data_IF_985784439231
#
_entry.id   IF_985784439231
#
_cell.length_a   1.000
_cell.length_b   1.000
_cell.length_c   1.000
_cell.angle_alpha   90.00
_cell.angle_beta   90.00
_cell.angle_gamma   90.00
#
_symmetry.space_group_name_H-M   'P 1'
#
loop_
_entity.id
_entity.type
_entity.pdbx_description
1 polymer ?
#
# COMPACT_ATOMS: atom_id res chain seq x y z
N UNK A 1 0.11 -12.33 -26.52
CA UNK A 1 1.39 -12.06 -25.44
C UNK A 1 0.56 -12.18 -23.64
N UNK A 2 0.98 -13.04 -22.92
CA UNK A 2 0.63 -13.22 -21.35
C UNK A 2 1.92 -12.19 -20.16
N UNK A 3 1.24 -11.81 -19.73
CA UNK A 3 2.46 -11.05 -18.40
C UNK A 3 1.93 -10.87 -17.66
N UNK A 4 3.25 -11.68 -16.47
CA UNK A 4 2.82 -12.05 -14.55
C UNK A 4 3.52 -11.29 -13.97
N UNK A 5 2.66 -10.23 -13.12
CA UNK A 5 3.45 -9.63 -12.33
C UNK A 5 3.48 -10.01 -11.01
N UNK A 6 4.33 -9.81 -10.35
CA UNK A 6 4.77 -9.92 -8.79
C UNK A 6 5.04 -9.14 -8.07
N UNK A 7 3.81 -8.95 -7.03
CA UNK A 7 4.09 -7.46 -5.79
C UNK A 7 3.14 -8.51 -4.73
N UNK A 8 4.26 -9.11 -3.69
CA UNK A 8 3.81 -9.69 -2.56
C UNK A 8 4.22 -9.44 -1.45
N UNK A 9 4.79 -7.98 -1.33
CA UNK A 9 4.98 -7.18 -0.19
C UNK A 9 3.58 -6.75 1.07
N UNK A 10 3.97 -5.75 1.20
CA UNK A 10 2.91 -4.88 1.87
C UNK A 10 1.75 -4.18 0.81
N UNK A 11 0.90 -3.59 1.62
CA UNK A 11 -0.09 -2.70 1.12
C UNK A 11 0.23 -1.18 0.41
N UNK A 12 1.10 -0.54 0.91
CA UNK A 12 1.10 0.65 0.62
C UNK A 12 2.38 0.37 -0.67
N UNK A 13 3.41 -0.85 -0.70
CA UNK A 13 3.71 -1.41 -1.63
C UNK A 13 3.32 -1.24 -3.01
N UNK A 14 2.45 -2.27 -3.01
CA UNK A 14 1.31 -2.42 -3.64
C UNK A 14 0.97 -1.11 -4.53
N UNK A 15 0.16 -0.11 -3.49
CA UNK A 15 -0.41 1.10 -4.01
C UNK A 15 0.82 1.79 -4.91
N UNK A 16 1.93 1.73 -4.44
CA UNK A 16 2.43 2.37 -5.45
C UNK A 16 3.19 1.67 -6.73
N UNK A 17 2.67 0.30 -6.31
CA UNK A 17 2.53 -0.31 -8.24
C UNK A 17 1.63 0.15 -8.69
N UNK A 18 0.58 0.72 -8.81
CA UNK A 18 -0.94 0.73 -9.68
C UNK A 18 -0.85 1.39 -10.52
N UNK A 19 0.14 2.22 -10.40
CA UNK A 19 0.53 3.61 -11.89
C UNK A 19 1.18 2.62 -12.92
N UNK A 20 2.27 1.99 -12.36
CA UNK A 20 2.97 1.09 -13.16
C UNK A 20 1.87 0.08 -14.27
N UNK A 21 1.36 -0.80 -13.10
CA UNK A 21 -0.04 -1.77 -13.69
C UNK A 21 -1.00 -0.97 -14.55
N UNK A 22 -1.10 0.26 -14.53
CA UNK A 22 -1.73 1.03 -15.49
C UNK A 22 -1.32 1.46 -17.12
N UNK A 23 -0.06 2.02 -16.42
CA UNK A 23 0.96 2.08 -17.85
C UNK A 23 1.03 1.28 -18.71
N UNK A 24 1.42 -0.22 -17.89
CA UNK A 24 1.48 -1.14 -18.56
C UNK A 24 0.21 -1.97 -19.56
N UNK A 25 -0.92 -1.32 -18.92
CA UNK A 25 -2.59 -1.80 -19.57
C UNK A 25 -2.55 -0.62 -20.66
N UNK A 26 -1.90 0.58 -20.38
CA UNK A 26 -2.09 1.06 -22.07
C UNK A 26 -1.06 1.13 -22.94
N UNK A 27 -0.24 0.44 -22.38
CA UNK A 27 0.81 0.05 -23.53
C UNK A 27 0.39 -0.99 -24.16
N UNK A 28 0.11 -1.98 -23.52
CA UNK A 28 -0.53 -3.22 -23.56
C UNK A 28 -1.69 -3.69 -23.81
N UNK A 29 -2.70 -2.75 -24.41
CA UNK A 29 -4.04 -2.92 -24.16
C UNK A 29 -4.77 -4.52 -24.28
N UNK A 30 -4.46 -5.22 -25.72
CA UNK A 30 -4.88 -6.19 -25.43
C UNK A 30 -3.96 -7.71 -24.84
N UNK A 31 -3.06 -7.42 -23.90
CA UNK A 31 -2.21 -8.04 -23.42
C UNK A 31 -3.14 -8.94 -22.72
N UNK A 32 -2.88 -9.87 -22.00
CA UNK A 32 -3.14 -10.47 -20.65
C UNK A 32 -2.28 -10.69 -19.57
N UNK A 33 -2.65 -9.36 -18.75
CA UNK A 33 -1.94 -8.84 -17.44
C UNK A 33 -2.42 -9.58 -16.04
N UNK A 34 -1.63 -10.39 -15.93
CA UNK A 34 -2.05 -10.96 -14.25
C UNK A 34 -1.06 -10.73 -13.06
N UNK A 35 -1.60 -10.83 -12.00
CA UNK A 35 -0.59 -10.26 -10.61
C UNK A 35 -0.57 -11.47 -9.49
N UNK A 36 0.12 -11.62 -9.24
CA UNK A 36 0.39 -12.62 -7.92
C UNK A 36 1.00 -11.38 -6.57
N UNK A 37 -0.43 -11.80 -5.59
CA UNK A 37 -0.47 -11.17 -4.16
C UNK A 37 -0.45 -12.07 -2.77
N UNK A 38 -0.30 -11.60 -1.96
CA UNK A 38 -0.50 -12.10 -1.01
C UNK A 38 -1.77 -11.73 -0.30
N UNK A 39 -1.99 -12.45 0.44
CA UNK A 39 -3.62 -12.14 1.10
C UNK A 39 -3.62 -11.02 2.18
N UNK A 40 -2.78 -10.48 2.51
CA UNK A 40 -2.27 -9.63 3.45
C UNK A 40 -2.90 -8.37 2.35
N UNK A 41 -2.05 -8.08 0.71
CA UNK A 41 -2.38 -6.68 -0.06
C UNK A 41 -3.04 -6.95 -1.10
N UNK A 42 -3.85 -8.27 -1.14
CA UNK A 42 -4.92 -8.95 -2.56
C UNK A 42 -6.21 -7.71 -2.06
N UNK A 43 -6.46 -7.00 -1.37
CA UNK A 43 -7.47 -5.92 -1.35
C UNK A 43 -7.22 -5.17 -2.27
N UNK A 44 -5.90 -4.22 -2.46
CA UNK A 44 -6.09 -3.19 -3.10
C UNK A 44 -5.84 -3.17 -4.41
N UNK A 45 -5.90 -4.72 -4.88
CA UNK A 45 -6.03 -5.01 -6.63
C UNK A 45 -7.44 -6.03 -6.67
N UNK A 46 -7.63 -5.93 -5.79
CA UNK A 46 -9.35 -6.96 -6.09
C UNK A 46 -10.56 -6.36 -7.20
N UNK A 47 -10.25 -5.04 -7.56
CA UNK A 47 -11.58 -4.44 -8.37
C UNK A 47 -10.39 -3.56 -9.27
N UNK A 48 -9.13 -3.77 -9.27
CA UNK A 48 -8.40 -2.89 -10.41
C UNK A 48 -8.74 -3.57 -11.94
N UNK A 49 -9.00 -2.31 -12.39
CA UNK A 49 -9.83 -3.03 -14.44
C UNK A 49 -8.52 -3.12 -14.99
N UNK A 50 -7.58 -2.63 -14.83
CA UNK A 50 -6.20 -2.79 -15.69
C UNK A 50 -5.72 -4.76 -15.80
N UNK A 51 -6.35 -5.68 -15.16
CA UNK A 51 -5.61 -6.73 -14.38
C UNK A 51 -6.47 -7.45 -14.92
N UNK A 52 -6.18 -9.05 -15.42
CA UNK A 52 -7.44 -10.24 -15.63
C UNK A 52 -7.24 -11.30 -14.80
N UNK A 53 -6.13 -11.36 -14.62
CA UNK A 53 -6.17 -12.27 -13.21
C UNK A 53 -5.61 -12.05 -11.88
N UNK A 54 -6.07 -12.12 -11.11
CA UNK A 54 -5.11 -11.81 -9.26
C UNK A 54 -5.24 -13.39 -8.83
N UNK A 55 -4.21 -13.71 -8.87
CA UNK A 55 -3.51 -15.08 -7.76
C UNK A 55 -3.14 -14.88 -6.19
N UNK A 56 -3.68 -14.97 -5.64
CA UNK A 56 -3.87 -14.76 -4.24
C UNK A 56 -3.37 -15.71 -3.04
N UNK A 57 -1.95 -15.47 -2.33
CA UNK A 57 -1.30 -16.91 -1.84
C UNK A 57 -1.90 -16.33 -0.39
N UNK A 58 -1.85 -17.18 0.52
CA UNK A 58 -1.41 -16.77 2.02
C UNK A 58 0.19 -17.00 2.39
N UNK A 59 0.64 -16.13 2.85
CA UNK A 59 2.22 -17.08 3.78
C UNK A 59 1.93 -17.44 5.01
N UNK A 60 2.52 -18.55 5.36
CA UNK A 60 2.29 -19.32 6.29
C UNK A 60 2.59 -18.26 7.94
N UNK A 61 3.33 -17.48 7.61
CA UNK A 61 4.11 -16.37 8.86
C UNK A 61 2.46 -15.67 8.79
N UNK A 62 1.23 -15.51 8.17
CA UNK A 62 -0.03 -14.72 8.55
C UNK A 62 -0.93 -15.54 9.19
N UNK A 63 -0.88 -16.95 9.38
CA UNK A 63 -1.79 -17.90 9.89
C UNK A 63 -0.57 -18.71 11.04
N UNK A 64 -1.69 -18.50 12.78
CA UNK A 64 -1.11 -19.28 13.71
C UNK A 64 -1.39 -21.06 13.73
N UNK A 65 -2.64 -21.06 13.25
CA UNK A 65 -2.63 -22.69 13.65
C UNK A 65 -1.66 -23.55 12.18
N UNK A 66 -1.86 -24.97 12.50
CA UNK A 66 -0.82 -25.83 11.81
C UNK A 66 -1.92 -26.32 10.41
N UNK A 67 -3.36 -26.54 10.70
CA UNK A 67 -4.49 -26.42 9.65
C UNK A 67 -3.98 -25.36 8.86
N UNK A 68 -3.87 -24.64 9.56
CA UNK A 68 -4.21 -22.86 8.72
C UNK A 68 -2.77 -22.89 7.39
N UNK A 69 -1.71 -23.35 7.94
CA UNK A 69 -0.36 -23.35 7.70
C UNK A 69 -0.55 -24.35 6.51
N UNK A 70 -0.96 -25.60 6.72
CA UNK A 70 -0.92 -26.71 5.43
C UNK A 70 -2.22 -26.21 4.35
N UNK A 71 -2.95 -25.90 4.85
CA UNK A 71 -4.58 -25.20 3.94
C UNK A 71 -3.20 -24.03 2.93
N UNK A 72 -2.71 -23.06 3.44
CA UNK A 72 -1.82 -22.07 3.22
C UNK A 72 -0.68 -22.49 1.92
N UNK A 73 -0.25 -23.59 2.40
CA UNK A 73 0.68 -24.18 1.66
C UNK A 73 0.13 -25.03 0.39
N UNK A 74 -0.77 -25.92 0.63
CA UNK A 74 -1.64 -26.54 -0.90
C UNK A 74 -2.22 -25.43 -1.62
N UNK A 75 -2.94 -24.23 -1.18
CA UNK A 75 -3.28 -22.90 -1.58
C UNK A 75 -2.49 -22.37 -2.49
N UNK A 76 -1.09 -22.11 -1.95
CA UNK A 76 -0.05 -21.94 -2.75
C UNK A 76 0.74 -22.62 -3.90
N UNK A 77 0.28 -24.02 -3.58
CA UNK A 77 0.93 -25.09 -4.45
C UNK A 77 -0.32 -25.38 -5.82
N UNK A 78 -1.52 -24.94 -5.49
CA UNK A 78 -2.29 -24.49 -6.82
C UNK A 78 -2.27 -23.41 -7.23
N UNK A 79 -1.62 -22.50 -6.77
CA UNK A 79 -1.49 -20.83 -7.51
C UNK A 79 -0.28 -21.60 -8.44
N UNK A 80 0.67 -22.10 -7.97
CA UNK A 80 2.09 -22.85 -8.48
C UNK A 80 1.76 -23.46 -9.97
N UNK A 81 0.54 -24.16 -9.48
CA UNK A 81 0.32 -25.32 -10.35
C UNK A 81 -0.39 -24.38 -11.85
N UNK A 82 -1.03 -23.51 -11.53
CA UNK A 82 -1.99 -22.46 -12.69
C UNK A 82 -0.87 -21.52 -13.38
N UNK A 83 -0.11 -20.56 -12.68
CA UNK A 83 0.82 -20.32 -13.04
C UNK A 83 1.69 -20.77 -14.32
N UNK A 84 2.34 -22.37 -14.23
CA UNK A 84 2.61 -23.17 -14.60
C UNK A 84 2.12 -23.49 -16.14
N UNK A 85 0.41 -23.95 -15.70
CA UNK A 85 0.06 -23.64 -16.91
C UNK A 85 -0.54 -22.80 -18.30
N UNK A 86 -0.45 -21.44 -17.50
CA UNK A 86 -0.57 -20.20 -18.12
C UNK A 86 0.39 -19.85 -19.37
N UNK A 87 1.55 -20.46 -19.44
CA UNK A 87 2.77 -19.97 -20.81
C UNK A 87 2.70 -18.67 -20.65
N UNK A 88 3.42 -17.73 -19.52
CA UNK A 88 3.67 -16.38 -19.73
C UNK A 88 5.08 -16.31 -20.47
N UNK A 89 5.07 -15.09 -21.39
CA UNK A 89 6.15 -14.35 -21.80
C UNK A 89 7.19 -13.69 -21.32
N UNK A 90 6.35 -12.94 -20.37
CA UNK A 90 6.85 -12.23 -19.49
C UNK A 90 6.93 -12.26 -18.44
N UNK A 91 7.57 -12.18 -17.22
CA UNK A 91 7.30 -12.02 -15.80
C UNK A 91 8.14 -10.91 -15.21
N UNK A 92 7.33 -9.61 -14.53
CA UNK A 92 8.26 -9.23 -13.81
C UNK A 92 7.92 -8.66 -12.75
N UNK A 93 8.92 -8.31 -11.98
CA UNK A 93 9.05 -8.90 -10.13
C UNK A 93 9.29 -7.31 -9.65
N UNK A 94 7.92 -6.51 -9.43
CA UNK A 94 8.32 -4.84 -8.94
C UNK A 94 9.02 -5.23 -7.53
N UNK A 95 9.92 -5.21 -7.29
CA UNK A 95 11.20 -4.98 -6.02
C UNK A 95 12.39 -4.49 -6.01
N UNK A 96 12.91 -3.72 -5.48
CA UNK A 96 14.33 -2.95 -5.42
C UNK A 96 14.99 -3.77 -5.23
N UNK A 97 14.89 -5.03 -4.57
CA UNK A 97 15.72 -6.12 -4.18
C UNK A 97 15.34 -7.64 -4.33
N UNK A 98 16.48 -8.32 -4.81
CA UNK A 98 16.10 -9.76 -4.81
C UNK A 98 14.98 -10.20 -3.42
N UNK A 99 14.15 -11.30 -4.05
CA UNK A 99 12.95 -11.83 -3.23
C UNK A 99 12.53 -13.12 -3.38
N UNK A 100 13.32 -14.43 -2.36
CA UNK A 100 13.38 -15.78 -2.96
C UNK A 100 12.26 -16.01 -3.60
N UNK A 101 10.48 -15.64 -2.12
CA UNK A 101 9.29 -15.59 -2.68
C UNK A 101 8.92 -15.36 -3.93
N UNK A 102 9.51 -13.95 -4.43
CA UNK A 102 9.24 -14.12 -5.52
C UNK A 102 9.11 -14.70 -6.45
N UNK A 103 10.69 -14.90 -6.41
CA UNK A 103 11.33 -15.94 -7.43
C UNK A 103 10.80 -17.57 -7.50
N UNK A 104 10.29 -17.81 -6.74
CA UNK A 104 9.80 -19.47 -6.88
C UNK A 104 8.57 -19.21 -7.89
N UNK A 105 7.48 -18.20 -7.97
CA UNK A 105 6.56 -17.87 -9.02
C UNK A 105 7.35 -17.52 -10.15
N UNK A 106 8.39 -16.93 -10.17
CA UNK A 106 8.92 -16.47 -11.53
C UNK A 106 8.97 -17.71 -12.16
N UNK A 107 10.17 -18.70 -11.36
CA UNK A 107 10.51 -19.55 -12.40
C UNK A 107 9.31 -20.70 -12.48
N UNK A 108 8.39 -20.59 -11.46
CA UNK A 108 7.26 -21.56 -11.99
C UNK A 108 6.60 -20.96 -13.63
N UNK A 109 6.88 -19.94 -13.52
CA UNK A 109 6.14 -19.36 -14.81
C UNK A 109 6.76 -19.40 -16.08
N UNK A 110 7.83 -20.10 -15.76
CA UNK A 110 9.07 -20.50 -17.25
C UNK A 110 9.15 -19.12 -18.44
N UNK A 111 8.91 -17.91 -17.92
CA UNK A 111 8.63 -17.14 -18.97
C UNK A 111 9.81 -17.01 -19.69
N UNK A 112 10.19 -16.80 -21.10
CA UNK A 112 11.26 -16.21 -21.60
C UNK A 112 11.74 -14.73 -21.17
N UNK A 113 11.16 -14.11 -20.66
CA UNK A 113 11.65 -12.72 -20.36
C UNK A 113 11.68 -12.29 -18.90
N UNK A 114 12.53 -12.30 -17.72
CA UNK A 114 12.09 -12.27 -16.43
C UNK A 114 12.84 -10.97 -15.72
N UNK A 115 11.83 -9.82 -15.61
CA UNK A 115 12.58 -8.64 -14.86
C UNK A 115 12.58 -8.72 -13.91
N UNK A 116 13.56 -7.77 -12.97
CA UNK A 116 14.00 -7.99 -11.52
C UNK A 116 15.26 -7.92 -11.22
N UNK A 117 15.19 -7.62 -9.77
CA UNK A 117 16.77 -7.07 -9.07
C UNK A 117 17.19 -8.36 -8.62
N UNK A 118 18.53 -8.05 -8.49
CA UNK A 118 19.30 -9.25 -8.48
C UNK A 118 20.18 -9.44 -7.14
N UNK A 119 20.56 -10.67 -6.56
CA UNK A 119 21.36 -10.61 -5.39
C UNK A 119 22.74 -10.72 -6.15
N UNK A 120 23.72 -10.48 -5.48
CA UNK A 120 25.57 -10.14 -6.33
C UNK A 120 25.53 -12.04 -6.59
N UNK A 121 25.20 -12.96 -6.00
CA UNK A 121 25.96 -14.60 -6.31
C UNK A 121 24.56 -15.18 -6.71
N UNK A 122 23.29 -14.57 -6.20
CA UNK A 122 22.16 -15.93 -6.50
C UNK A 122 21.01 -15.47 -7.67
N UNK A 123 20.90 -16.74 -7.74
CA UNK A 123 19.89 -16.46 -8.95
C UNK A 123 20.15 -15.93 -10.54
N UNK A 124 21.13 -15.70 -10.68
CA UNK A 124 21.91 -14.95 -12.02
C UNK A 124 20.68 -15.85 -13.31
N UNK A 125 20.44 -16.79 -12.98
CA UNK A 125 19.86 -17.47 -14.56
C UNK A 125 18.74 -17.50 -14.58
N UNK A 126 18.08 -17.33 -13.66
CA UNK A 126 16.52 -16.55 -13.84
C UNK A 126 15.91 -15.75 -13.86
N UNK A 127 17.11 -14.43 -13.60
CA UNK A 127 16.52 -13.12 -14.20
C UNK A 127 17.11 -12.53 -15.33
N UNK A 128 16.51 -12.37 -16.31
CA UNK A 128 17.37 -12.29 -17.57
C UNK A 128 17.25 -10.32 -17.95
N UNK A 129 16.66 -9.86 -17.13
CA UNK A 129 16.71 -8.55 -17.51
C UNK A 129 16.67 -7.92 -16.24
N UNK A 130 18.12 -8.18 -15.57
CA UNK A 130 18.79 -7.37 -14.28
C UNK A 130 18.76 -5.72 -14.60
N UNK A 131 17.72 -5.49 -13.27
CA UNK A 131 17.64 -3.98 -13.01
C UNK A 131 18.50 -3.85 -11.80
N UNK A 132 19.31 -2.57 -11.75
CA UNK A 132 19.96 -1.86 -10.91
C UNK A 132 19.15 -0.35 -10.40
N UNK A 133 18.95 -0.74 -8.96
CA UNK A 133 17.47 0.70 -8.61
C UNK A 133 18.25 1.25 -8.35
N UNK A 134 18.07 2.91 -8.31
CA UNK A 134 18.53 4.43 -7.58
C UNK A 134 17.92 3.99 -6.29
N UNK A 135 17.93 3.70 -5.53
CA UNK A 135 17.57 3.65 -3.70
C UNK A 135 16.71 5.03 -3.47
N UNK A 136 17.03 6.24 -4.60
CA UNK A 136 17.27 7.63 -3.71
C UNK A 136 15.58 7.79 -3.95
N UNK A 137 15.16 6.75 -5.36
CA UNK A 137 13.88 7.37 -6.14
C UNK A 137 12.82 6.70 -5.59
N UNK A 138 11.79 7.64 -5.70
CA UNK A 138 10.39 7.13 -4.70
C UNK A 138 9.76 5.79 -5.65
N UNK A 139 9.06 5.03 -4.92
CA UNK A 139 9.07 3.80 -4.93
C UNK A 139 7.99 3.71 -6.21
N UNK A 140 7.33 4.71 -6.04
CA UNK A 140 6.46 4.43 -7.79
C UNK A 140 7.64 4.38 -8.53
N UNK A 141 8.41 5.49 -8.79
CA UNK A 141 9.23 6.02 -9.63
C UNK A 141 10.07 4.18 -10.10
N UNK A 142 10.87 3.72 -8.93
CA UNK A 142 11.07 2.16 -9.11
C UNK A 142 10.03 0.99 -9.76
N UNK A 143 8.76 1.20 -9.46
CA UNK A 143 7.91 0.31 -10.13
C UNK A 143 8.01 0.62 -11.63
N UNK A 144 7.92 1.62 -12.11
CA UNK A 144 8.71 2.22 -13.37
C UNK A 144 9.66 1.75 -13.88
N UNK A 145 10.88 2.29 -13.52
CA UNK A 145 12.06 1.21 -13.97
C UNK A 145 11.84 -0.53 -14.13
N UNK A 146 10.90 -1.00 -13.34
CA UNK A 146 10.57 -2.67 -13.71
C UNK A 146 10.02 -2.70 -14.88
N UNK A 147 9.51 -1.50 -15.61
CA UNK A 147 8.72 -1.79 -17.23
C UNK A 147 9.94 -1.24 -18.33
N UNK A 148 10.74 -0.25 -17.81
CA UNK A 148 11.81 -0.17 -19.25
C UNK A 148 12.19 -0.94 -20.09
N UNK A 149 12.31 -2.21 -19.55
CA UNK A 149 12.53 -3.43 -20.37
C UNK A 149 11.56 -3.85 -21.28
N UNK A 150 10.16 -3.65 -21.14
CA UNK A 150 9.48 -3.61 -22.32
C UNK A 150 9.20 -2.52 -22.79
N UNK A 151 9.57 -1.22 -22.51
CA UNK A 151 9.39 0.26 -23.60
C UNK A 151 8.35 1.06 -22.92
N UNK A 152 8.17 0.58 -21.52
CA UNK A 152 6.92 1.13 -21.08
C UNK A 152 7.21 2.70 -20.42
N UNK A 153 7.17 3.90 -20.28
CA UNK A 153 7.52 4.83 -19.75
C UNK A 153 6.23 4.69 -18.31
N UNK A 154 6.79 5.73 -17.16
CA UNK A 154 5.40 6.20 -16.77
C UNK A 154 5.69 7.98 -16.86
N UNK A 155 4.71 8.65 -16.52
CA UNK A 155 4.58 10.08 -16.94
C UNK A 155 4.04 10.51 -15.47
N UNK A 156 2.78 10.04 -16.04
CA UNK A 156 1.66 11.37 -15.22
C UNK A 156 0.71 10.13 -14.72
N UNK A 157 0.85 8.88 -14.27
CA UNK A 157 0.09 7.85 -13.44
C UNK A 157 -0.40 8.13 -12.43
N UNK A 158 -0.99 8.06 -11.73
CA UNK A 158 -1.38 8.16 -10.40
C UNK A 158 -1.87 6.77 -9.86
N UNK A 159 -1.50 6.77 -8.54
CA UNK A 159 -2.11 5.33 -7.57
C UNK A 159 -3.45 5.22 -7.73
N UNK A 160 -3.82 3.76 -7.62
CA UNK A 160 -5.06 3.69 -7.54
C UNK A 160 -5.40 2.26 -6.50
N UNK A 161 -6.85 3.01 -6.01
CA UNK A 161 -7.37 1.87 -4.88
C UNK A 161 -8.93 2.60 -5.61
N UNK A 162 -9.45 0.91 -6.01
CA UNK A 162 -11.07 1.07 -6.17
C UNK A 162 -11.81 0.32 -5.51
N UNK A 163 -12.22 0.66 -3.87
CA UNK A 163 -13.63 0.35 -3.13
C UNK A 163 -14.57 -0.43 -3.76
N UNK A 164 -15.09 -1.50 -3.24
CA UNK A 164 -16.20 -2.04 -3.30
C UNK A 164 -17.50 -1.48 -3.28
N UNK A 165 -17.22 -0.08 -2.62
CA UNK A 165 -18.60 0.90 -2.13
C UNK A 165 -17.82 2.05 -1.47
N UNK A 166 -18.78 2.97 -1.40
CA UNK A 166 -18.70 3.98 -0.81
C UNK A 166 -19.49 4.01 0.67
N UNK A 167 -19.34 4.42 1.65
CA UNK A 167 -20.05 4.09 2.62
C UNK A 167 -20.32 5.99 3.54
N UNK A 168 -21.51 6.63 2.83
CA UNK A 168 -21.62 7.95 3.42
C UNK A 168 -22.52 7.91 4.74
N UNK A 169 -22.21 7.18 5.08
CA UNK A 169 -22.10 7.52 7.16
C UNK A 169 -21.09 8.12 7.19
N UNK A 170 -19.77 8.33 6.60
CA UNK A 170 -18.80 8.99 7.26
C UNK A 170 -18.55 10.48 5.87
N UNK A 171 -19.35 10.78 5.72
CA UNK A 171 -19.24 12.11 4.63
C UNK A 171 -19.23 12.87 5.57
N UNK A 172 -17.92 14.40 5.11
CA UNK A 172 -17.58 15.14 5.87
C UNK A 172 -16.74 14.75 7.12
N UNK A 173 -16.77 13.61 7.50
CA UNK A 173 -16.17 13.24 8.53
C UNK A 173 -14.27 13.58 8.59
N UNK A 174 -13.37 13.76 9.94
CA UNK A 174 -11.61 14.10 9.52
C UNK A 174 -11.40 13.00 10.56
N UNK A 175 -11.15 12.10 9.55
CA UNK A 175 -10.69 10.64 10.23
C UNK A 175 -9.20 11.16 10.13
N UNK A 176 -8.74 10.30 11.49
CA UNK A 176 -7.39 10.04 12.24
C UNK A 176 -7.28 8.74 12.09
N UNK A 177 -6.24 7.72 11.74
CA UNK A 177 -5.85 6.63 11.73
C UNK A 177 -4.90 6.91 12.83
N UNK A 178 -4.30 6.25 13.88
CA UNK A 178 -3.74 6.42 15.25
C UNK A 178 -2.63 5.39 15.46
N UNK A 179 -2.47 4.42 13.95
CA UNK A 179 -1.78 3.52 14.41
C UNK A 179 -0.80 3.37 13.24
N UNK A 180 0.38 2.60 13.86
CA UNK A 180 1.58 2.38 12.93
C UNK A 180 2.74 1.45 13.51
N UNK A 181 3.13 0.72 12.67
CA UNK A 181 3.66 -1.16 13.01
C UNK A 181 5.39 -0.71 13.53
N UNK A 182 5.64 0.85 12.78
CA UNK A 182 6.59 0.97 13.27
C UNK A 182 6.97 2.11 14.45
N UNK A 183 7.84 1.32 15.58
CA UNK A 183 7.62 2.25 16.95
C UNK A 183 7.81 4.24 16.79
N UNK A 184 9.24 4.33 15.73
CA UNK A 184 9.22 5.73 15.67
C UNK A 184 7.94 6.33 14.93
N UNK A 185 7.20 6.18 14.45
CA UNK A 185 6.18 6.59 13.53
C UNK A 185 4.78 6.70 14.41
N UNK A 186 5.08 6.20 16.02
CA UNK A 186 3.85 6.25 16.55
C UNK A 186 3.61 7.58 17.51
N UNK A 187 2.74 8.13 18.05
CA UNK A 187 2.74 9.12 18.89
C UNK A 187 2.24 8.33 20.04
N UNK A 188 2.34 9.03 21.36
CA UNK A 188 1.70 8.84 22.46
C UNK A 188 0.21 9.15 22.82
N UNK A 189 0.09 8.71 23.50
CA UNK A 189 -1.50 9.15 23.56
C UNK A 189 -1.77 10.13 23.74
N UNK A 190 -1.32 10.99 25.07
CA UNK A 190 -1.19 12.58 25.35
C UNK A 190 -1.40 12.94 24.13
N UNK A 191 -0.34 12.84 23.36
CA UNK A 191 -0.38 13.31 21.64
C UNK A 191 -1.64 13.13 20.99
N UNK A 192 -1.89 12.12 21.02
CA UNK A 192 -3.46 11.89 20.00
C UNK A 192 -4.40 12.50 20.95
N UNK A 193 -4.51 13.01 21.94
CA UNK A 193 -5.66 13.23 22.77
C UNK A 193 -5.13 14.82 22.57
N UNK A 194 -4.24 15.38 22.44
CA UNK A 194 -4.52 16.97 21.77
C UNK A 194 -4.59 17.37 20.61
N UNK A 195 -4.33 16.13 19.47
CA UNK A 195 -4.97 16.27 18.46
C UNK A 195 -6.43 15.99 18.22
N UNK A 196 -6.92 15.53 19.16
CA UNK A 196 -8.47 15.52 18.96
C UNK A 196 -9.03 15.92 19.87
N UNK A 197 -8.72 17.29 20.53
CA UNK A 197 -9.18 17.85 21.15
C UNK A 197 -9.03 19.18 19.94
N UNK A 198 -8.22 19.65 19.31
CA UNK A 198 -8.50 20.37 18.44
C UNK A 198 -8.64 20.29 17.40
N UNK A 199 -9.14 19.46 17.03
CA UNK A 199 -9.87 18.53 15.72
C UNK A 199 -11.41 19.00 16.18
N UNK A 200 -11.66 18.94 17.81
CA UNK A 200 -13.22 18.87 17.58
C UNK A 200 -13.85 20.17 17.79
N UNK A 201 -12.77 20.90 18.22
CA UNK A 201 -13.16 22.90 18.27
C UNK A 201 -12.96 23.04 16.96
N UNK A 202 -13.24 22.14 15.67
CA UNK A 202 -13.31 23.09 14.71
C UNK A 202 -14.03 21.86 13.91
N UNK A 203 -14.32 20.89 13.63
CA UNK A 203 -14.93 19.92 13.00
C UNK A 203 -15.95 19.20 14.25
N UNK A 204 -17.26 19.69 13.33
CA UNK A 204 -18.21 18.72 14.23
C UNK A 204 -18.19 16.89 14.23
N UNK A 205 -17.34 16.10 13.28
CA UNK A 205 -17.77 15.26 13.15
C UNK A 205 -16.16 14.51 12.66
N UNK A 206 -15.33 13.60 13.98
CA UNK A 206 -14.41 12.97 13.68
C UNK A 206 -14.67 11.46 14.09
N UNK A 207 -13.96 10.69 13.08
CA UNK A 207 -13.44 9.42 13.51
C UNK A 207 -12.33 9.29 13.51
N UNK A 208 -11.73 7.95 14.39
CA UNK A 208 -10.47 7.48 14.40
C UNK A 208 -10.91 5.76 13.92
N UNK A 209 -9.38 5.59 13.72
CA UNK A 209 -9.24 3.78 13.26
C UNK A 209 -8.14 3.75 13.74
N UNK A 210 -7.59 2.21 13.86
CA UNK A 210 -6.62 1.61 14.98
C UNK A 210 -6.51 0.24 14.09
N UNK A 211 -5.62 -0.35 14.14
CA UNK A 211 -4.72 -1.60 13.88
C UNK A 211 -5.19 -2.85 14.90
N UNK A 212 -5.17 -1.71 16.59
CA UNK A 212 -5.67 -2.55 17.88
C UNK A 212 -7.13 -1.91 18.31
N UNK A 213 -7.98 -2.78 17.95
CA UNK A 213 -9.35 -2.26 18.89
C UNK A 213 -9.72 -2.37 19.77
N UNK A 214 -9.00 -2.75 20.95
CA UNK A 214 -8.81 -2.18 22.49
C UNK A 214 -8.41 -0.90 22.57
N UNK A 215 -7.12 -0.56 21.97
CA UNK A 215 -6.39 0.77 22.08
C UNK A 215 -7.18 1.86 21.44
N UNK A 216 -7.96 1.30 20.08
CA UNK A 216 -8.75 2.09 19.34
C UNK A 216 -10.60 2.79 20.30
N UNK A 217 -10.75 1.74 20.87
CA UNK A 217 -11.94 1.85 22.08
C UNK A 217 -11.58 3.05 22.67
N UNK A 218 -10.49 2.74 23.78
CA UNK A 218 -9.93 3.25 24.73
C UNK A 218 -9.75 4.95 24.22
N UNK A 219 -9.32 4.83 23.36
CA UNK A 219 -8.96 6.87 22.49
C UNK A 219 -10.48 7.38 22.67
N UNK A 220 -11.10 6.58 21.71
CA UNK A 220 -12.54 7.05 21.65
C UNK A 220 -13.46 7.37 22.51
N UNK A 221 -13.52 6.72 23.67
CA UNK A 221 -13.91 6.73 24.66
C UNK A 221 -13.70 8.16 25.49
N UNK A 222 -11.91 8.15 25.85
CA UNK A 222 -11.65 9.51 26.51
C UNK A 222 -11.61 10.60 25.31
N UNK A 223 -11.57 10.48 24.31
CA UNK A 223 -11.83 12.35 23.24
C UNK A 223 -13.24 12.17 22.75
N UNK A 224 -13.89 11.24 22.78
CA UNK A 224 -15.61 11.23 22.85
C UNK A 224 -15.93 11.57 21.29
N UNK A 225 -15.21 10.54 20.67
CA UNK A 225 -15.29 10.37 18.94
C UNK A 225 -15.94 9.54 18.53
N UNK A 226 -16.09 9.32 17.28
CA UNK A 226 -16.18 7.78 16.77
C UNK A 226 -15.61 6.84 16.41
N UNK A 227 -15.28 5.67 16.97
CA UNK A 227 -14.52 4.63 16.50
C UNK A 227 -14.71 3.81 15.51
N UNK A 228 -14.46 4.23 14.45
CA UNK A 228 -14.46 3.67 12.88
C UNK A 228 -13.81 1.97 12.85
N UNK A 229 -14.59 1.02 13.64
CA UNK A 229 -14.34 -0.28 13.72
C UNK A 229 -14.09 -0.78 12.35
N UNK A 230 -13.34 -1.29 11.78
CA UNK A 230 -13.37 -2.65 10.47
C UNK A 230 -13.00 -3.68 10.83
N UNK A 231 -13.49 -4.48 9.62
CA UNK A 231 -12.97 -6.20 9.57
C UNK A 231 -11.92 -6.67 8.45
N UNK A 232 -12.14 -5.11 7.60
CA UNK A 232 -11.31 -5.00 6.38
C UNK A 232 -10.62 -4.15 5.59
N UNK A 233 -9.54 -3.61 4.87
CA UNK A 233 -9.00 -2.87 5.06
C UNK A 233 -9.96 -2.14 3.43
N UNK A 234 -10.96 -2.91 2.67
CA UNK A 234 -12.16 -2.65 1.98
C UNK A 234 -12.71 -1.79 2.56
N UNK A 235 -13.24 -2.10 3.85
CA UNK A 235 -14.36 -1.27 4.79
C UNK A 235 -13.55 -0.06 5.14
N UNK A 236 -12.21 0.30 5.69
CA UNK A 236 -11.87 1.07 5.90
C UNK A 236 -11.64 2.13 4.65
N UNK A 237 -11.16 1.46 3.82
CA UNK A 237 -11.47 2.32 2.12
C UNK A 237 -12.57 3.08 1.98
N UNK A 238 -13.66 2.03 2.25
CA UNK A 238 -15.26 2.86 2.08
C UNK A 238 -15.55 4.27 2.68
N UNK A 239 -15.34 4.03 3.96
CA UNK A 239 -15.28 5.22 4.91
C UNK A 239 -14.20 6.28 4.56
N UNK A 240 -12.79 6.08 4.65
CA UNK A 240 -11.94 6.91 4.52
C UNK A 240 -12.45 8.13 2.45
N UNK A 241 -13.12 6.92 1.67
CA UNK A 241 -13.03 7.65 0.64
C UNK A 241 -14.50 8.74 0.61
N UNK A 242 -15.19 8.49 1.45
CA UNK A 242 -16.34 9.95 2.47
C UNK A 242 -15.83 10.96 2.75
N UNK A 243 -14.49 10.54 3.45
CA UNK A 243 -13.96 11.19 4.53
C UNK A 243 -13.77 12.95 3.89
N UNK A 244 -13.75 13.68 5.05
CA UNK A 244 -13.14 15.47 4.31
C UNK A 244 -11.93 15.59 4.07
N UNK A 245 -11.48 14.86 5.14
CA UNK A 245 -9.60 14.74 4.86
C UNK A 245 -9.23 13.62 6.10
N UNK A 246 -7.95 13.22 5.80
CA UNK A 246 -7.16 12.15 6.62
C UNK A 246 -5.72 12.63 6.82
N UNK A 247 -6.05 12.54 8.29
CA UNK A 247 -4.94 12.36 9.49
C UNK A 247 -4.18 11.19 9.59
N UNK A 248 -3.15 10.83 9.53
CA UNK A 248 -2.60 9.45 9.54
C UNK A 248 -1.11 9.30 9.42
N UNK A 249 -0.34 8.30 10.68
CA UNK A 249 0.81 8.27 10.87
C UNK A 249 1.28 7.06 9.36
N UNK A 250 2.69 7.19 9.24
CA UNK A 250 3.52 6.83 8.16
C UNK A 250 2.82 5.36 8.12
N UNK A 251 2.28 4.42 7.38
CA UNK A 251 1.64 3.27 6.91
C UNK A 251 1.02 3.03 5.40
N UNK A 252 0.21 1.63 5.79
CA UNK A 252 -0.63 1.23 5.38
C UNK A 252 -1.76 2.80 4.50
N UNK A 253 -2.53 3.34 5.45
CA UNK A 253 -3.39 4.64 5.11
C UNK A 253 -2.94 5.55 4.60
N UNK A 254 -1.65 6.23 5.00
CA UNK A 254 -0.93 6.89 4.50
C UNK A 254 -0.76 6.70 2.86
N UNK A 255 -0.51 5.69 2.11
CA UNK A 255 -1.01 5.10 0.73
C UNK A 255 -2.29 4.96 0.36
N UNK A 256 -3.11 4.51 0.50
CA UNK A 256 -4.59 4.46 0.63
C UNK A 256 -5.80 5.59 0.59
N UNK A 257 -5.39 6.56 1.13
CA UNK A 257 -6.27 7.75 1.54
C UNK A 257 -5.91 8.70 0.06
N UNK A 258 -4.91 8.77 0.01
CA UNK A 258 -4.51 9.45 -1.38
C UNK A 258 -4.77 8.70 -2.84
N UNK A 259 -5.07 7.49 -2.90
CA UNK A 259 -5.09 6.56 -4.21
C UNK A 259 -6.69 6.84 -3.96
N UNK A 260 -7.36 6.81 -3.11
CA UNK A 260 -9.18 7.21 -3.05
C UNK A 260 -9.28 8.54 -3.04
N UNK A 261 -8.29 9.73 -3.79
CA UNK A 261 -8.30 11.04 -3.94
C UNK A 261 -8.79 12.01 -2.79
N UNK A 262 -8.45 11.32 -1.46
CA UNK A 262 -8.84 12.09 -0.22
C UNK A 262 -7.93 12.94 0.23
N UNK A 263 -7.82 14.06 0.22
CA UNK A 263 -6.72 14.92 0.99
C UNK A 263 -6.00 14.74 2.74
N UNK A 264 -4.98 14.23 2.38
CA UNK A 264 -3.95 13.53 3.37
C UNK A 264 -2.96 14.19 4.20
N UNK A 265 -3.09 14.47 5.15
CA UNK A 265 -1.79 14.53 6.39
C UNK A 265 -1.13 13.85 6.69
N UNK A 266 0.31 13.38 6.43
CA UNK A 266 0.79 12.00 6.90
C UNK A 266 1.96 12.99 8.15
N UNK A 267 2.16 12.76 8.96
CA UNK A 267 2.67 12.22 10.12
C UNK A 267 4.10 10.55 9.72
N UNK A 268 5.40 11.29 9.74
CA UNK A 268 6.61 10.37 9.30
C UNK A 268 7.52 10.75 10.87
N UNK A 269 8.03 9.23 11.00
CA UNK A 269 8.84 8.63 11.76
C UNK A 269 10.09 8.83 10.98
N UNK A 270 10.45 7.61 11.19
CA UNK A 270 11.56 6.43 10.50
C UNK A 270 11.83 6.63 9.30
N UNK A 271 10.83 6.44 8.58
CA UNK A 271 10.90 6.08 7.31
C UNK A 271 10.63 7.64 6.25
N UNK A 272 11.78 7.20 5.05
CA UNK A 272 12.19 8.27 4.34
C UNK A 272 11.12 9.01 3.45
N UNK A 273 10.36 10.22 3.29
CA UNK A 273 9.27 10.26 3.01
C UNK A 273 9.84 10.59 1.64
N UNK A 274 11.00 11.06 1.15
CA UNK A 274 11.85 11.19 -0.75
C UNK A 274 11.14 9.98 -1.11
N UNK A 275 11.50 8.73 -0.68
CA UNK A 275 11.15 7.49 -1.06
C UNK A 275 9.37 6.74 -0.90
N UNK A 276 8.76 7.50 -0.01
CA UNK A 276 7.64 6.98 0.61
C UNK A 276 6.07 8.03 0.53
N UNK A 277 6.52 9.49 0.40
CA UNK A 277 5.38 10.40 0.41
C UNK A 277 4.57 9.56 -0.80
N UNK A 278 3.01 10.02 -0.74
CA UNK A 278 2.55 9.27 -0.96
C UNK A 278 1.85 10.21 -2.57
N UNK A 279 2.86 10.78 -2.85
CA UNK A 279 2.80 12.32 -3.93
C UNK A 279 1.91 11.73 -4.99
N UNK A 280 1.99 10.59 -5.62
CA UNK A 280 1.72 10.11 -6.68
C UNK A 280 0.12 10.07 -6.64
N UNK A 281 -0.96 9.87 -5.38
CA UNK A 281 -2.08 10.08 -5.22
C UNK A 281 -2.99 11.10 -5.93
N UNK A 282 -4.35 10.40 -6.01
CA UNK A 282 -4.74 11.61 -6.58
C UNK A 282 -5.54 13.08 -5.89
N UNK A 283 -5.56 12.55 -4.04
CA UNK A 283 -5.39 13.39 -3.24
C UNK A 283 -4.49 14.59 -2.76
N UNK A 284 -4.80 15.41 -2.65
CA UNK A 284 -3.64 16.26 -2.19
C UNK A 284 -2.97 15.80 -1.14
N UNK A 285 -2.11 15.54 -0.96
CA UNK A 285 -1.00 15.23 0.70
C UNK A 285 0.07 16.03 1.15
N UNK A 286 0.03 16.38 2.37
CA UNK A 286 1.16 16.85 3.10
C UNK A 286 1.73 16.05 4.07
N UNK A 287 3.15 16.28 3.88
CA UNK A 287 3.71 15.66 4.67
C UNK A 287 4.80 16.22 5.76
N UNK A 288 4.65 15.82 7.09
CA UNK A 288 5.33 16.11 8.01
C UNK A 288 6.60 15.56 8.66
N UNK A 289 7.44 15.70 9.12
CA UNK A 289 8.65 14.77 9.53
C UNK A 289 9.54 15.64 10.34
N UNK A 290 9.81 14.99 11.64
CA UNK A 290 10.60 15.75 12.68
C UNK A 290 12.22 15.79 12.15
N UNK A 291 12.93 16.44 12.50
CA UNK A 291 14.54 16.20 12.36
C UNK A 291 15.13 14.86 12.56
N UNK A 292 14.34 14.71 14.05
CA UNK A 292 15.21 13.41 14.82
C UNK A 292 14.89 12.08 13.92
N UNK A 293 13.72 12.29 13.04
CA UNK A 293 12.86 10.73 12.28
C UNK A 293 11.99 10.21 13.66
N UNK A 294 11.30 11.15 14.30
CA UNK A 294 10.49 10.60 15.35
C UNK A 294 9.07 11.19 15.38
N UNK A 295 7.67 10.08 14.83
CA UNK A 295 6.99 11.10 14.20
C UNK A 295 6.16 12.06 16.04
N UNK A 296 6.38 11.35 17.25
CA UNK A 296 6.47 11.90 18.97
C UNK A 296 6.71 13.48 18.10
N UNK A 297 7.95 13.98 18.06
CA UNK A 297 8.28 15.22 18.20
C UNK A 297 8.09 16.25 16.82
N UNK A 298 7.06 15.91 16.42
CA UNK A 298 6.78 16.72 15.28
C UNK A 298 5.69 17.97 16.18
N UNK A 299 6.17 18.67 16.11
CA UNK A 299 4.98 20.00 16.73
C UNK A 299 4.03 20.23 16.96
N UNK A 300 3.01 20.42 17.28
CA UNK A 300 1.35 20.22 17.48
C UNK A 300 0.62 21.39 16.39
N UNK A 301 1.89 22.61 16.81
CA UNK A 301 1.43 23.62 15.89
C UNK A 301 2.16 23.61 14.77
N UNK A 302 2.84 22.48 14.44
CA UNK A 302 3.20 22.70 12.94
C UNK A 302 1.85 21.18 12.31
N UNK A 303 1.45 20.56 13.08
CA UNK A 303 0.14 19.64 12.84
C UNK A 303 -1.26 20.31 12.62
N UNK A 304 -1.46 21.06 13.50
CA UNK A 304 -1.98 22.41 13.44
C UNK A 304 -2.46 22.71 12.63
N UNK A 305 -1.72 23.71 11.81
CA UNK A 305 -1.06 24.54 10.74
C UNK A 305 -1.72 23.65 9.53
N UNK A 306 -0.99 22.72 9.51
CA UNK A 306 -1.76 21.68 8.18
C UNK A 306 -3.18 21.22 8.25
N UNK A 307 -3.44 21.07 9.59
CA UNK A 307 -4.97 20.62 9.32
C UNK A 307 -5.63 22.16 9.20
N UNK A 308 -5.62 22.81 9.38
CA UNK A 308 -5.80 24.92 9.06
C UNK A 308 -6.30 24.78 7.77
N UNK A 309 -5.35 24.27 6.26
CA UNK A 309 -5.32 24.25 5.35
C UNK A 309 -5.84 23.52 4.74
N UNK A 310 -6.79 22.24 5.76
CA UNK A 310 -7.54 21.30 5.07
C UNK A 310 -9.17 21.82 5.56
N UNK A 311 -9.12 22.84 6.13
CA UNK A 311 -10.02 23.02 7.12
C UNK A 311 -11.40 23.77 6.29
#
# INVERSE_FOLDING_TARGET
MKILLIRNDNIGDLICTTPAIKALRKAYAQTQIDIVVNSLNACVVKNNPFLNKIYTYTKPKHVRSIAAKVKAFFGKCKILFQIWRENYDVVVIFRSSYSPSAAIFARVARAKKIIGAVKQNEDRHLITDRLNFDQSLHEAMLCCQCLAPLGVNFKDEKTLYVPSEKNEKFKDFVFFHISSRVEQNRLSEGKILEILEFLKQRFKNIAISAEEANFGNDISHKADVVFARTKSLDELASYIWAAKFVLTLDGGVAHLAPALGVKTIVLFGKTNPLRWAPIYGSGECIVLQSPNKIAEEIKNDEIFNKILQFA
#
